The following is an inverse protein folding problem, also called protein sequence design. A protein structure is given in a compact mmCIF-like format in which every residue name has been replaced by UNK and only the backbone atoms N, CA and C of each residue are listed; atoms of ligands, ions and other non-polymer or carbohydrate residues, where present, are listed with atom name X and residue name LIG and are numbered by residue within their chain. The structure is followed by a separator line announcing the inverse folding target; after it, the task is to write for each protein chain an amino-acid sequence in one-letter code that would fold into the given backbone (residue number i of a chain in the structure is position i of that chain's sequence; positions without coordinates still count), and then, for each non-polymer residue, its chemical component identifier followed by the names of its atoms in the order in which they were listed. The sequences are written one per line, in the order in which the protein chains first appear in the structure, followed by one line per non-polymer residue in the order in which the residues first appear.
data_IF_534863682611
#
_entry.id   IF_534863682611
#
_cell.length_a   1.000
_cell.length_b   1.000
_cell.length_c   1.000
_cell.angle_alpha   90.00
_cell.angle_beta   90.00
_cell.angle_gamma   90.00
#
_symmetry.space_group_name_H-M   'P 1'
#
loop_
_entity.id
_entity.type
_entity.pdbx_description
1 polymer ?
#
# COMPACT_ATOMS: atom_id res chain seq x y z
N UNK A 1 3.12 -46.00 -32.81
CA UNK A 1 4.03 -44.97 -33.46
C UNK A 1 3.45 -43.82 -31.87
N UNK A 2 4.16 -43.11 -30.84
CA UNK A 2 3.70 -42.08 -29.78
C UNK A 2 4.84 -41.23 -29.79
N UNK A 3 3.84 -40.25 -30.39
CA UNK A 3 4.66 -38.80 -30.48
C UNK A 3 4.34 -38.27 -29.01
N UNK A 4 5.61 -38.06 -27.92
CA UNK A 4 5.34 -37.62 -26.75
C UNK A 4 5.83 -36.05 -26.90
N UNK A 5 4.67 -35.34 -26.93
CA UNK A 5 5.39 -33.92 -27.37
C UNK A 5 5.66 -33.07 -25.61
N UNK A 6 6.79 -33.03 -25.48
CA UNK A 6 7.36 -32.39 -24.58
C UNK A 6 6.61 -30.98 -24.33
N UNK A 7 5.57 -30.55 -23.23
CA UNK A 7 5.26 -29.25 -22.75
C UNK A 7 6.24 -28.28 -22.48
N UNK A 8 7.18 -27.64 -22.92
CA UNK A 8 8.03 -26.97 -22.45
C UNK A 8 7.17 -25.62 -21.73
N UNK A 9 6.71 -25.64 -20.58
CA UNK A 9 6.70 -24.67 -19.84
C UNK A 9 7.34 -23.81 -19.69
N UNK A 10 7.59 -22.75 -20.18
CA UNK A 10 7.74 -21.21 -20.02
C UNK A 10 7.68 -20.92 -18.52
N UNK A 11 8.45 -20.49 -17.54
CA UNK A 11 8.65 -19.71 -16.68
C UNK A 11 9.10 -18.07 -16.64
N UNK A 12 7.73 -17.85 -17.31
CA UNK A 12 7.54 -16.27 -17.35
C UNK A 12 8.09 -15.82 -15.90
N UNK A 13 9.33 -15.40 -15.33
CA UNK A 13 9.87 -15.16 -14.53
C UNK A 13 9.14 -13.34 -14.56
N UNK A 14 8.34 -13.25 -14.56
CA UNK A 14 7.64 -11.56 -13.81
C UNK A 14 8.65 -10.58 -13.26
N UNK A 15 9.89 -10.16 -14.02
CA UNK A 15 10.76 -9.20 -12.97
C UNK A 15 9.19 -7.99 -13.07
N UNK A 16 8.78 -8.12 -11.10
CA UNK A 16 8.34 -7.08 -10.94
C UNK A 16 8.57 -5.68 -11.20
N UNK A 17 8.10 -5.33 -12.32
CA UNK A 17 8.06 -3.65 -12.97
C UNK A 17 7.92 -3.06 -11.44
N UNK A 18 9.13 -2.18 -11.06
CA UNK A 18 8.45 -1.10 -9.86
C UNK A 18 7.13 -0.17 -10.41
N UNK A 19 5.81 -1.42 -10.18
CA UNK A 19 4.20 -0.97 -10.35
C UNK A 19 4.07 0.06 -9.48
N UNK A 20 4.99 0.19 -8.09
CA UNK A 20 4.47 1.08 -6.94
C UNK A 20 3.84 2.31 -7.52
N UNK A 21 3.35 3.14 -7.85
CA UNK A 21 3.34 4.46 -8.30
C UNK A 21 2.34 5.20 -6.93
N UNK A 22 2.31 6.39 -6.51
CA UNK A 22 1.76 7.05 -5.58
C UNK A 22 0.62 7.32 -5.72
N UNK A 23 -0.64 6.61 -6.63
CA UNK A 23 -1.65 6.47 -6.72
C UNK A 23 -2.07 4.93 -6.08
N UNK A 24 -1.13 4.07 -6.69
CA UNK A 24 -1.24 2.78 -6.00
C UNK A 24 -1.25 2.64 -4.38
N UNK A 25 0.13 3.49 -4.00
CA UNK A 25 0.58 3.39 -2.43
C UNK A 25 -0.64 4.23 -1.98
N UNK A 26 -1.11 5.23 -2.45
CA UNK A 26 -2.63 5.94 -1.43
C UNK A 26 -3.12 5.19 -1.65
N UNK A 27 -4.31 4.17 -2.60
CA UNK A 27 -4.84 3.21 -2.64
C UNK A 27 -5.10 2.43 -1.40
N UNK A 28 -3.43 1.59 -1.79
CA UNK A 28 -3.19 0.63 -0.29
C UNK A 28 -2.70 1.20 0.71
N UNK A 29 -2.93 2.23 1.26
CA UNK A 29 -2.68 2.76 2.41
C UNK A 29 -3.58 3.19 2.70
N UNK A 30 -4.66 3.86 2.21
CA UNK A 30 -5.78 3.92 2.76
C UNK A 30 -7.18 2.66 3.45
N UNK A 31 -6.76 1.76 2.52
CA UNK A 31 -7.38 0.72 2.22
C UNK A 31 -6.87 -0.18 3.98
N UNK A 32 -5.53 -0.38 3.83
CA UNK A 32 -4.96 -0.52 4.98
C UNK A 32 -5.56 -0.04 6.63
N UNK A 33 -5.27 0.92 6.62
CA UNK A 33 -5.85 1.86 8.02
C UNK A 33 -7.17 2.08 7.54
N UNK A 34 -8.36 2.19 6.84
CA UNK A 34 -9.59 1.72 7.11
C UNK A 34 -10.26 -0.01 7.70
N UNK A 35 -9.17 -0.90 7.18
CA UNK A 35 -9.37 -2.32 7.79
C UNK A 35 -8.55 -2.23 9.02
N UNK A 36 -7.62 -1.55 9.94
CA UNK A 36 -7.17 -1.33 10.93
C UNK A 36 -7.87 -0.40 12.01
N UNK A 37 -8.21 0.63 11.38
CA UNK A 37 -8.77 1.50 12.10
C UNK A 37 -10.31 1.66 11.38
N UNK A 38 -11.19 1.18 11.41
CA UNK A 38 -12.28 1.58 10.98
C UNK A 38 -13.44 2.68 11.32
N UNK A 39 -13.13 3.71 12.43
CA UNK A 39 -13.46 4.81 12.32
C UNK A 39 -12.71 6.39 11.47
N UNK A 40 -11.66 5.42 11.09
CA UNK A 40 -10.88 6.44 9.64
C UNK A 40 -11.50 6.20 8.56
N UNK A 41 -11.58 7.84 7.92
CA UNK A 41 -12.39 8.10 6.24
C UNK A 41 -11.59 6.58 5.40
N UNK A 42 -12.53 6.48 4.59
CA UNK A 42 -11.95 5.33 3.62
C UNK A 42 -11.84 5.94 2.07
N UNK A 43 -11.99 7.30 1.65
CA UNK A 43 -11.95 8.12 0.87
C UNK A 43 -10.67 8.65 0.65
N UNK A 44 -10.20 8.01 -0.62
CA UNK A 44 -8.59 8.75 -0.77
C UNK A 44 -8.43 10.23 -0.75
N UNK A 45 -9.32 10.86 -0.94
CA UNK A 45 -9.07 12.10 -1.24
C UNK A 45 -8.64 13.08 0.17
N UNK A 46 -9.07 12.04 1.10
CA UNK A 46 -8.76 12.81 2.69
C UNK A 46 -7.66 12.58 3.32
N UNK A 47 -6.26 11.82 2.12
CA UNK A 47 -5.51 11.40 2.70
C UNK A 47 -3.93 12.30 1.52
N UNK A 48 -2.98 12.11 2.19
CA UNK A 48 -1.67 12.58 1.05
C UNK A 48 -0.49 11.24 0.98
N UNK A 49 0.28 10.62 -0.16
CA UNK A 49 1.66 10.55 -0.08
C UNK A 49 2.37 11.09 0.02
N UNK A 50 3.19 10.81 0.68
CA UNK A 50 4.71 11.22 1.23
C UNK A 50 5.53 9.93 0.62
N UNK A 51 6.81 10.71 -0.63
CA UNK A 51 6.92 10.26 -1.26
C UNK A 51 8.27 10.09 -0.42
N UNK A 52 8.68 9.16 0.09
CA UNK A 52 10.26 8.44 0.45
C UNK A 52 11.52 7.52 -0.48
N UNK A 53 12.32 7.46 -0.55
CA UNK A 53 13.72 6.68 -1.10
C UNK A 53 13.10 5.28 -1.41
N UNK A 54 12.56 4.47 -0.24
CA UNK A 54 12.30 3.36 -0.11
C UNK A 54 10.70 3.01 0.03
N UNK A 55 10.15 4.02 0.48
CA UNK A 55 8.80 3.88 1.20
C UNK A 55 8.09 5.08 0.67
N UNK A 56 6.52 4.79 0.29
CA UNK A 56 5.44 5.85 0.31
C UNK A 56 4.77 5.74 1.75
N UNK A 57 4.67 6.74 2.26
CA UNK A 57 3.82 7.30 4.03
C UNK A 57 2.57 7.77 3.02
N UNK A 58 1.31 7.01 3.72
CA UNK A 58 0.13 7.20 3.28
C UNK A 58 -0.60 7.96 4.96
N UNK A 59 -0.63 9.31 4.86
CA UNK A 59 -1.45 9.64 6.08
C UNK A 59 -2.68 10.54 5.74
N UNK A 60 -3.42 11.10 6.73
CA UNK A 60 -4.48 11.77 6.30
C UNK A 60 -4.26 13.12 6.10
N UNK A 61 -5.05 13.56 5.68
CA UNK A 61 -4.80 15.20 5.46
C UNK A 61 -5.19 16.61 6.52
N UNK A 62 -6.36 15.84 7.60
CA UNK A 62 -7.11 15.76 8.18
C UNK A 62 -6.11 15.76 9.54
N UNK A 63 -5.90 16.08 10.72
CA UNK A 63 -5.72 15.83 11.78
C UNK A 63 -6.97 15.51 12.74
N UNK A 64 -7.55 14.64 12.78
CA UNK A 64 -8.86 14.06 13.60
C UNK A 64 -8.60 14.84 15.21
N UNK A 65 -9.39 16.16 15.33
CA UNK A 65 -9.14 17.00 16.60
C UNK A 65 -9.70 16.11 17.78
N UNK A 66 -9.80 14.84 17.22
CA UNK A 66 -10.89 13.80 18.29
C UNK A 66 -9.74 12.76 19.09
N UNK A 67 -8.51 12.68 18.64
CA UNK A 67 -7.43 12.17 18.48
C UNK A 67 -7.13 12.54 20.56
N UNK A 68 -8.05 12.38 21.10
CA UNK A 68 -7.64 12.73 22.53
C UNK A 68 -6.11 12.30 23.24
N UNK A 69 -5.40 10.63 22.59
CA UNK A 69 -4.66 9.96 22.92
C UNK A 69 -4.35 9.02 22.06
N UNK A 70 -4.33 8.95 20.81
CA UNK A 70 -4.25 8.08 19.57
C UNK A 70 -2.55 8.72 18.58
N UNK A 71 -3.18 9.89 17.64
CA UNK A 71 -1.83 10.17 16.73
C UNK A 71 -2.95 10.08 15.60
N UNK A 72 -2.59 10.26 14.58
CA UNK A 72 -3.24 9.74 12.95
C UNK A 72 -2.80 8.43 12.65
N UNK A 73 -3.85 7.69 11.68
CA UNK A 73 -3.22 6.33 11.19
C UNK A 73 -2.71 6.58 10.17
N UNK A 74 -1.72 5.76 10.30
CA UNK A 74 -0.62 6.54 8.79
C UNK A 74 -0.30 4.97 8.36
N UNK A 75 -0.25 4.63 7.21
CA UNK A 75 -0.04 3.44 6.65
C UNK A 75 1.56 3.92 5.70
N UNK A 76 2.88 3.05 5.91
CA UNK A 76 3.91 2.74 5.02
C UNK A 76 3.42 1.69 3.52
N UNK A 77 4.19 1.79 2.62
CA UNK A 77 3.84 1.11 1.44
C UNK A 77 5.57 0.92 0.70
N UNK A 78 5.56 -0.80 0.76
CA UNK A 78 6.91 -0.25 0.06
C UNK A 78 7.05 -0.08 -1.44
N UNK A 79 7.95 0.45 -2.03
CA UNK A 79 8.01 0.85 -3.25
C UNK A 79 8.31 -0.06 -4.49
N UNK A 80 9.01 -0.96 -3.88
CA UNK A 80 9.14 -2.10 -4.77
C UNK A 80 8.60 -3.05 -5.15
N UNK A 81 7.68 -3.64 -4.34
CA UNK A 81 6.24 -4.30 -3.98
C UNK A 81 4.94 -3.96 -4.01
N UNK A 82 4.97 -2.97 -3.55
CA UNK A 82 3.78 -2.27 -3.11
C UNK A 82 2.99 -3.16 -2.32
N UNK A 83 3.53 -3.44 -1.50
CA UNK A 83 3.37 -4.14 -0.04
C UNK A 83 2.97 -3.21 1.16
N UNK A 84 1.97 -3.15 1.91
CA UNK A 84 1.50 -2.18 3.42
C UNK A 84 2.58 -2.77 4.57
N UNK A 85 3.88 -2.35 4.63
CA UNK A 85 4.60 -2.70 5.69
C UNK A 85 4.02 -2.70 7.15
N UNK A 86 3.36 -1.14 7.17
CA UNK A 86 2.84 -1.66 8.65
C UNK A 86 1.30 -0.10 8.63
N UNK A 87 0.62 -0.65 9.47
CA UNK A 87 -0.03 0.87 9.69
C UNK A 87 0.15 0.97 11.02
N UNK A 88 -0.04 2.06 11.35
CA UNK A 88 0.45 2.58 12.57
C UNK A 88 -0.28 4.14 13.22
N UNK A 89 -0.13 4.75 14.44
CA UNK A 89 -0.37 5.48 14.53
C UNK A 89 0.56 6.82 15.25
N UNK A 90 0.96 7.82 14.20
CA UNK A 90 1.82 8.74 14.01
C UNK A 90 1.47 9.92 14.98
N UNK A 91 2.66 10.43 15.88
CA UNK A 91 2.26 11.63 16.73
C UNK A 91 2.96 12.69 15.88
#
# INVERSE_FOLDING_TARGET
MYSSLVLFSLLATANPQNICTDGIALTRGVAAIAQEYPWQSNNIKDYIVRSYPRMYVVVPTKLDEKLRDGGSPTATVNKENCQVINVFLAR
#
